data_IF_370956736402
#
_entry.id   IF_370956736402
#
_cell.length_a   1.000
_cell.length_b   1.000
_cell.length_c   1.000
_cell.angle_alpha   90.00
_cell.angle_beta   90.00
_cell.angle_gamma   90.00
#
_symmetry.space_group_name_H-M   'P 1'
#
loop_
_entity.id
_entity.type
_entity.pdbx_description
1 polymer ?
#
# COMPACT_ATOMS: atom_id res chain seq x y z
N UNK A 1 -17.55 -47.28 -11.41
CA UNK A 1 -16.26 -46.45 -11.53
C UNK A 1 -16.49 -46.38 -13.17
N UNK A 2 -16.30 -47.80 -14.34
CA UNK A 2 -16.44 -48.33 -15.61
C UNK A 2 -17.75 -47.44 -16.22
N UNK A 3 -19.11 -47.17 -15.01
CA UNK A 3 -20.45 -47.23 -15.70
C UNK A 3 -20.94 -45.62 -15.59
N UNK A 4 -20.05 -45.01 -14.82
CA UNK A 4 -19.61 -43.16 -14.91
C UNK A 4 -19.41 -43.33 -16.11
N UNK A 5 -17.81 -43.68 -16.55
CA UNK A 5 -17.38 -43.27 -17.95
C UNK A 5 -17.59 -43.99 -19.28
N UNK A 6 -18.54 -45.01 -18.93
CA UNK A 6 -19.84 -45.25 -20.03
C UNK A 6 -20.78 -44.17 -20.44
N UNK A 7 -21.44 -43.45 -19.11
CA UNK A 7 -22.30 -42.95 -19.08
C UNK A 7 -22.22 -41.46 -19.50
N UNK A 8 -20.80 -41.08 -19.01
CA UNK A 8 -20.50 -39.75 -19.94
C UNK A 8 -20.16 -39.77 -21.25
N UNK A 9 -19.45 -40.74 -22.02
CA UNK A 9 -19.01 -41.06 -23.22
C UNK A 9 -20.09 -41.24 -23.87
N UNK A 10 -21.54 -42.16 -23.27
CA UNK A 10 -22.31 -42.10 -24.36
C UNK A 10 -23.44 -40.37 -24.05
N UNK A 11 -23.49 -39.99 -23.02
CA UNK A 11 -24.12 -38.64 -23.10
C UNK A 11 -23.55 -37.67 -24.11
N UNK A 12 -22.16 -37.62 -24.39
CA UNK A 12 -21.11 -37.16 -25.18
C UNK A 12 -21.47 -37.47 -26.99
N UNK A 13 -22.05 -38.13 -26.78
CA UNK A 13 -22.27 -39.20 -27.91
C UNK A 13 -23.28 -38.48 -29.27
N UNK A 14 -23.82 -37.08 -28.95
CA UNK A 14 -24.86 -36.79 -29.28
C UNK A 14 -23.89 -35.56 -29.65
N UNK A 15 -22.91 -34.92 -29.66
CA UNK A 15 -22.25 -33.40 -29.73
C UNK A 15 -20.64 -34.09 -30.30
N UNK A 16 -20.33 -35.32 -30.45
CA UNK A 16 -18.94 -35.45 -30.66
C UNK A 16 -19.15 -36.49 -31.47
N UNK A 17 -17.63 -36.43 -32.31
CA UNK A 17 -17.29 -37.40 -33.65
C UNK A 17 -16.90 -39.10 -32.93
N UNK A 18 -16.96 -40.20 -33.89
CA UNK A 18 -16.42 -41.44 -33.23
C UNK A 18 -15.01 -40.89 -32.66
N UNK A 19 -14.36 -40.70 -33.18
CA UNK A 19 -12.61 -40.29 -32.65
C UNK A 19 -12.50 -39.33 -31.88
N UNK A 20 -13.13 -38.90 -31.69
CA UNK A 20 -13.52 -37.52 -30.42
C UNK A 20 -14.03 -38.13 -29.16
N UNK A 21 -14.92 -39.26 -28.96
CA UNK A 21 -15.31 -40.42 -28.46
C UNK A 21 -14.33 -40.92 -27.70
N UNK A 22 -13.57 -41.76 -28.95
CA UNK A 22 -12.45 -42.90 -29.02
C UNK A 22 -11.87 -42.27 -28.01
N UNK A 23 -11.15 -40.90 -28.06
CA UNK A 23 -10.29 -40.25 -27.44
C UNK A 23 -10.68 -39.63 -26.15
N UNK A 24 -11.83 -39.21 -25.86
CA UNK A 24 -12.39 -38.59 -24.99
C UNK A 24 -12.59 -40.12 -23.86
N UNK A 25 -12.78 -41.55 -24.21
CA UNK A 25 -12.73 -42.55 -23.51
C UNK A 25 -11.49 -42.87 -23.05
N UNK A 26 -10.41 -42.64 -23.80
CA UNK A 26 -8.75 -42.99 -23.37
C UNK A 26 -8.63 -42.01 -22.68
N UNK A 27 -8.98 -40.77 -22.55
CA UNK A 27 -8.73 -39.83 -21.43
C UNK A 27 -9.12 -40.18 -20.24
N UNK A 28 -10.60 -40.65 -19.95
CA UNK A 28 -11.43 -40.74 -19.06
C UNK A 28 -10.58 -42.14 -18.24
N UNK A 29 -10.50 -43.14 -19.37
CA UNK A 29 -10.05 -44.61 -18.65
C UNK A 29 -8.41 -44.56 -18.44
N UNK A 30 -7.44 -43.48 -18.94
CA UNK A 30 -6.07 -43.21 -18.47
C UNK A 30 -6.37 -42.42 -17.01
N UNK A 31 -7.27 -41.27 -17.02
CA UNK A 31 -7.43 -40.90 -15.41
C UNK A 31 -8.00 -41.27 -14.31
N UNK A 32 -8.83 -42.21 -14.86
CA UNK A 32 -9.70 -42.83 -13.59
C UNK A 32 -9.11 -44.32 -13.14
N UNK A 33 -8.21 -44.80 -14.04
CA UNK A 33 -7.81 -46.08 -13.73
C UNK A 33 -6.07 -46.20 -13.26
N UNK A 34 -6.02 -45.21 -13.43
CA UNK A 34 -4.40 -44.85 -12.60
C UNK A 34 -4.60 -45.02 -11.36
N UNK A 35 -3.93 -45.70 -10.08
CA UNK A 35 -4.17 -45.98 -8.99
C UNK A 35 -2.99 -44.82 -8.58
N UNK A 36 -3.92 -43.48 -8.78
CA UNK A 36 -2.85 -42.49 -8.18
C UNK A 36 -2.74 -42.89 -6.97
N UNK A 37 -1.21 -42.54 -6.20
CA UNK A 37 -1.22 -42.30 -5.04
C UNK A 37 -2.00 -41.28 -4.75
N UNK A 38 -2.89 -41.45 -3.63
CA UNK A 38 -3.81 -40.63 -3.16
C UNK A 38 -2.73 -39.38 -2.29
N UNK A 39 -2.67 -38.34 -3.23
CA UNK A 39 -2.40 -37.33 -2.69
C UNK A 39 -3.07 -36.88 -1.61
N UNK A 40 -2.28 -36.82 -0.86
CA UNK A 40 -3.41 -36.01 0.18
C UNK A 40 -3.95 -35.17 0.20
N UNK A 41 -5.13 -34.83 0.03
CA UNK A 41 -5.63 -33.27 -0.47
C UNK A 41 -5.45 -32.15 -0.10
N UNK A 42 -4.27 -31.13 -0.79
CA UNK A 42 -3.90 -30.00 0.26
C UNK A 42 -4.75 -29.01 0.61
N UNK A 43 -4.44 -29.14 2.17
CA UNK A 43 -5.05 -27.98 3.10
C UNK A 43 -5.21 -26.71 2.60
N UNK A 44 -6.50 -26.33 2.95
CA UNK A 44 -6.51 -24.77 3.31
C UNK A 44 -5.50 -24.11 3.51
N UNK A 45 -4.73 -24.56 4.66
CA UNK A 45 -3.41 -23.65 5.29
C UNK A 45 -1.98 -23.96 4.17
N UNK A 46 -2.13 -25.47 3.59
CA UNK A 46 -0.70 -25.18 2.49
C UNK A 46 -1.11 -24.93 1.64
N UNK A 47 -1.91 -24.61 0.85
CA UNK A 47 -2.31 -23.44 0.05
C UNK A 47 -1.94 -22.11 -0.04
N UNK A 48 -2.16 -21.06 1.42
CA UNK A 48 -1.68 -20.31 1.96
C UNK A 48 -0.45 -20.16 1.70
N UNK A 49 0.20 -21.14 2.50
CA UNK A 49 1.70 -21.86 2.70
C UNK A 49 2.83 -21.58 1.41
N UNK A 50 1.78 -22.08 0.30
CA UNK A 50 2.62 -22.32 -0.88
C UNK A 50 2.75 -20.75 -1.54
N UNK A 51 1.56 -20.26 -1.44
CA UNK A 51 1.05 -18.85 -2.29
C UNK A 51 2.24 -17.70 -1.38
N UNK A 52 2.19 -17.74 -0.06
CA UNK A 52 3.01 -16.98 0.32
C UNK A 52 4.47 -17.31 0.39
N UNK A 53 5.20 -18.42 0.02
CA UNK A 53 6.28 -18.65 -0.28
C UNK A 53 6.48 -18.26 -1.85
N UNK A 54 5.31 -18.36 -2.57
CA UNK A 54 5.92 -18.10 -4.02
C UNK A 54 6.18 -16.50 -3.81
N UNK A 55 5.10 -15.56 -3.35
CA UNK A 55 5.30 -14.53 -3.10
C UNK A 55 6.27 -13.56 -2.47
N UNK A 56 6.85 -14.60 -1.32
CA UNK A 56 8.13 -14.30 -1.40
C UNK A 56 9.64 -14.13 -2.06
N UNK A 57 9.03 -15.14 -2.97
CA UNK A 57 10.08 -15.48 -4.17
C UNK A 57 10.06 -14.29 -5.22
N UNK A 58 8.85 -13.88 -5.12
CA UNK A 58 8.54 -12.42 -5.94
C UNK A 58 9.22 -11.14 -5.55
N UNK A 59 9.90 -11.47 -4.53
CA UNK A 59 10.66 -10.37 -4.16
C UNK A 59 9.23 -9.23 -3.08
N UNK A 60 8.42 -9.82 -2.43
CA UNK A 60 7.35 -8.95 -1.66
C UNK A 60 7.49 -8.50 -0.54
N UNK A 61 7.74 -7.69 0.34
CA UNK A 61 8.39 -6.70 1.13
C UNK A 61 7.46 -7.53 2.48
N UNK A 62 8.20 -7.85 3.83
CA UNK A 62 7.76 -8.76 4.51
C UNK A 62 6.55 -8.36 5.06
N UNK A 63 6.34 -6.56 5.15
CA UNK A 63 5.13 -6.30 5.44
C UNK A 63 4.09 -6.39 4.59
N UNK A 64 4.22 -6.70 3.07
CA UNK A 64 2.87 -7.14 2.09
C UNK A 64 3.04 -8.24 2.36
N UNK A 65 4.25 -9.28 2.70
CA UNK A 65 3.27 -10.76 3.08
C UNK A 65 2.67 -11.12 4.55
N UNK A 66 3.16 -10.23 5.58
CA UNK A 66 2.09 -10.36 6.85
C UNK A 66 1.16 -9.57 6.10
N UNK A 67 0.58 -8.94 5.71
CA UNK A 67 -0.72 -8.47 5.35
C UNK A 67 -1.63 -9.09 4.21
N UNK A 68 -0.82 -10.31 3.52
CA UNK A 68 -1.23 -11.02 2.50
C UNK A 68 -2.17 -12.43 3.53
N UNK A 69 -0.83 -13.16 4.20
CA UNK A 69 -0.80 -13.79 5.70
C UNK A 69 -2.38 -13.52 6.22
N UNK A 70 -2.11 -12.68 6.84
CA UNK A 70 -3.34 -12.26 7.94
C UNK A 70 -4.42 -12.24 7.47
N UNK A 71 -4.64 -11.53 5.96
CA UNK A 71 -5.68 -11.44 5.13
C UNK A 71 -6.91 -13.23 5.24
N UNK A 72 -5.50 -13.79 4.54
CA UNK A 72 -6.11 -14.86 4.07
C UNK A 72 -6.67 -15.86 5.24
N UNK A 73 -5.58 -16.16 6.14
CA UNK A 73 -5.85 -16.56 7.61
C UNK A 73 -7.49 -16.18 7.97
N UNK A 74 -7.87 -14.80 8.14
CA UNK A 74 -8.65 -14.59 8.10
C UNK A 74 -9.95 -15.08 7.67
N UNK A 75 -10.02 -14.78 6.26
CA UNK A 75 -10.95 -15.61 5.15
C UNK A 75 -11.13 -17.13 5.39
N UNK A 76 -9.90 -17.86 5.68
CA UNK A 76 -10.18 -19.37 5.80
C UNK A 76 -10.68 -19.69 7.46
N UNK A 77 -10.32 -18.95 8.42
CA UNK A 77 -11.20 -19.17 9.67
C UNK A 77 -12.48 -18.83 9.61
N UNK A 78 -13.01 -18.01 8.58
CA UNK A 78 -14.48 -17.71 8.40
C UNK A 78 -14.83 -18.61 7.71
N UNK A 79 -14.68 -18.90 6.15
CA UNK A 79 -14.91 -19.86 5.48
C UNK A 79 -14.22 -21.09 5.52
N UNK A 80 -14.75 -22.09 6.16
CA UNK A 80 -14.52 -23.61 6.77
C UNK A 80 -14.77 -24.53 5.06
N UNK A 81 -15.24 -23.89 4.02
CA UNK A 81 -15.28 -25.05 3.03
C UNK A 81 -13.76 -24.76 2.18
N UNK A 82 -13.79 -26.23 1.48
CA UNK A 82 -12.26 -26.50 0.93
C UNK A 82 -12.46 -25.21 -0.32
N UNK A 83 -10.81 -24.61 -0.64
CA UNK A 83 -10.75 -23.43 -1.34
C UNK A 83 -10.94 -24.66 -2.94
N UNK A 84 -11.20 -25.38 -2.88
CA UNK A 84 -11.73 -25.75 -4.45
C UNK A 84 -13.26 -25.61 -4.87
N UNK A 85 -13.87 -25.71 -3.70
CA UNK A 85 -15.50 -25.24 -3.41
C UNK A 85 -15.61 -24.33 -3.35
N UNK A 86 -15.06 -23.22 -3.13
CA UNK A 86 -16.01 -21.75 -2.76
C UNK A 86 -16.22 -21.33 -4.12
N UNK A 87 -17.22 -20.51 -3.87
CA UNK A 87 -18.18 -19.77 -4.91
C UNK A 87 -17.63 -18.51 -4.82
N UNK A 88 -18.53 -17.49 -6.23
CA UNK A 88 -18.29 -16.43 -6.17
C UNK A 88 -19.00 -15.94 -4.98
N UNK A 89 -20.56 -16.58 -4.49
CA UNK A 89 -21.41 -15.95 -3.96
C UNK A 89 -20.46 -16.46 -2.42
N UNK A 90 -20.29 -16.98 -1.97
CA UNK A 90 -19.48 -17.57 -0.40
C UNK A 90 -18.58 -16.09 -0.55
N UNK A 91 -17.83 -15.51 -1.19
CA UNK A 91 -16.90 -14.48 -1.37
C UNK A 91 -17.86 -13.15 -1.43
N UNK A 92 -18.69 -13.43 -1.71
CA UNK A 92 -19.77 -11.54 -1.80
C UNK A 92 -19.91 -11.85 -0.38
N UNK A 93 -20.81 -12.59 0.53
CA UNK A 93 -21.45 -13.24 1.70
C UNK A 93 -20.25 -12.63 2.96
N UNK A 94 -18.79 -13.11 2.52
CA UNK A 94 -17.73 -13.24 3.72
C UNK A 94 -17.54 -11.76 3.36
N UNK A 95 -17.18 -11.44 2.28
CA UNK A 95 -16.93 -9.46 2.16
C UNK A 95 -18.12 -8.24 3.22
N UNK A 96 -18.90 -9.10 2.79
CA UNK A 96 -20.36 -8.26 3.22
C UNK A 96 -20.49 -8.23 5.10
N UNK A 97 -20.22 -9.69 5.24
CA UNK A 97 -20.27 -9.72 6.86
C UNK A 97 -18.68 -9.06 7.48
N UNK A 98 -17.52 -9.18 6.54
CA UNK A 98 -16.60 -8.67 6.85
C UNK A 98 -16.53 -7.08 7.31
N UNK A 99 -17.44 -6.50 6.19
CA UNK A 99 -17.90 -5.16 6.43
C UNK A 99 -18.61 -4.71 7.85
N UNK A 100 -20.00 -5.89 8.28
CA UNK A 100 -20.50 -5.38 9.17
C UNK A 100 -20.09 -5.72 10.37
N UNK A 101 -19.39 -6.65 10.78
CA UNK A 101 -18.65 -7.06 12.02
C UNK A 101 -17.43 -6.45 12.28
N UNK A 102 -16.68 -5.48 11.10
CA UNK A 102 -15.80 -4.64 11.45
C UNK A 102 -15.94 -3.49 11.82
N UNK A 103 -17.37 -3.17 11.13
CA UNK A 103 -17.94 -1.48 10.71
C UNK A 103 -16.85 -0.55 9.99
N UNK A 104 -15.97 -1.55 8.80
CA UNK A 104 -15.00 -0.89 8.40
C UNK A 104 -15.09 -0.16 6.92
N UNK A 105 -14.35 0.78 6.21
CA UNK A 105 -15.05 1.62 5.40
C UNK A 105 -14.63 0.57 3.87
N UNK A 106 -15.96 1.27 3.16
CA UNK A 106 -15.33 0.83 1.91
C UNK A 106 -14.26 0.31 1.33
N UNK A 107 -13.06 1.23 1.12
CA UNK A 107 -11.76 1.26 1.09
C UNK A 107 -10.93 0.00 1.76
N UNK A 108 -11.52 -0.24 2.76
CA UNK A 108 -10.97 -1.37 3.85
C UNK A 108 -11.52 -2.76 3.04
N UNK A 109 -12.72 -2.59 2.82
CA UNK A 109 -13.05 -3.74 2.16
C UNK A 109 -12.41 -4.22 1.27
N UNK A 110 -12.15 -3.16 -0.15
CA UNK A 110 -11.64 -3.19 -1.18
C UNK A 110 -10.72 -3.33 -1.53
N UNK A 111 -8.99 -3.11 0.15
CA UNK A 111 -8.25 -3.75 0.02
C UNK A 111 -8.28 -5.55 0.37
N UNK A 112 -9.13 -5.50 1.13
CA UNK A 112 -8.88 -6.93 1.38
C UNK A 112 -9.71 -7.72 0.59
N UNK A 113 -10.23 -6.77 -0.52
CA UNK A 113 -10.56 -7.77 -1.50
C UNK A 113 -9.83 -7.96 -2.80
N UNK A 114 -8.84 -7.10 -2.89
CA UNK A 114 -7.55 -7.06 -3.41
C UNK A 114 -6.82 -8.03 -3.28
N UNK A 115 -6.72 -8.03 -1.84
CA UNK A 115 -5.34 -9.38 -1.13
C UNK A 115 -6.19 -10.91 -1.81
N UNK A 116 -7.41 -10.89 -0.95
CA UNK A 116 -7.84 -12.11 -1.63
C UNK A 116 -8.26 -12.51 -3.09
N UNK A 117 -8.09 -11.66 -3.60
CA UNK A 117 -8.16 -11.42 -5.69
C UNK A 117 -6.83 -12.49 -5.97
N UNK A 118 -5.68 -11.47 -5.44
CA UNK A 118 -4.19 -12.22 -5.98
C UNK A 118 -4.15 -13.76 -5.06
N UNK A 119 -4.69 -14.33 -4.41
CA UNK A 119 -4.71 -15.59 -3.39
C UNK A 119 -5.37 -15.91 -4.75
N UNK A 120 -6.87 -16.21 -5.14
CA UNK A 120 -7.36 -16.79 -5.65
C UNK A 120 -6.55 -16.71 -7.37
N UNK A 121 -6.56 -15.88 -7.68
CA UNK A 121 -5.81 -15.52 -9.15
C UNK A 121 -4.38 -16.36 -9.26
N UNK A 122 -3.96 -16.72 -8.14
CA UNK A 122 -2.46 -17.48 -7.98
C UNK A 122 -2.61 -18.85 -7.93
N UNK A 123 -3.49 -19.15 -7.28
CA UNK A 123 -4.48 -20.48 -7.15
C UNK A 123 -4.62 -21.24 -8.87
N UNK A 124 -5.23 -20.12 -9.44
CA UNK A 124 -5.91 -20.29 -11.09
C UNK A 124 -4.69 -20.08 -12.01
N UNK A 125 -3.82 -19.43 -11.57
CA UNK A 125 -2.30 -19.48 -12.57
C UNK A 125 -1.70 -20.84 -12.17
N UNK A 126 -1.62 -21.42 -10.94
CA UNK A 126 -0.48 -22.90 -10.51
C UNK A 126 -1.44 -23.56 -10.85
N UNK A 127 -2.97 -23.96 -11.70
CA UNK A 127 -3.91 -24.75 -12.17
C UNK A 127 -4.64 -25.66 -10.52
N UNK A 128 -4.09 -24.97 -9.56
CA UNK A 128 -5.02 -25.33 -8.47
C UNK A 128 -6.47 -25.26 -8.12
N UNK A 129 -7.01 -24.56 -8.92
CA UNK A 129 -8.09 -23.83 -9.15
C UNK A 129 -8.53 -23.59 -10.72
N UNK A 130 -10.00 -24.57 -11.35
CA UNK A 130 -10.22 -24.19 -12.31
C UNK A 130 -10.69 -22.70 -12.81
N UNK A 131 -11.41 -21.95 -11.79
CA UNK A 131 -11.64 -20.50 -12.18
C UNK A 131 -11.61 -19.83 -11.04
N UNK A 132 -10.87 -18.50 -10.95
CA UNK A 132 -10.77 -17.83 -9.32
C UNK A 132 -12.57 -16.84 -9.25
N UNK A 133 -13.27 -17.71 -7.66
CA UNK A 133 -14.68 -17.06 -7.63
C UNK A 133 -14.13 -15.45 -7.62
N UNK A 134 -13.19 -14.83 -7.19
CA UNK A 134 -13.17 -13.10 -7.70
C UNK A 134 -13.50 -12.91 -8.55
N UNK A 135 -13.08 -13.50 -9.74
CA UNK A 135 -13.22 -12.91 -11.10
C UNK A 135 -14.30 -12.03 -11.29
N UNK A 136 -15.74 -12.37 -10.94
CA UNK A 136 -16.59 -11.56 -11.12
C UNK A 136 -16.92 -10.55 -10.23
N UNK A 137 -16.29 -10.56 -9.17
CA UNK A 137 -16.15 -9.35 -7.81
C UNK A 137 -15.00 -7.96 -8.03
N UNK A 138 -15.77 -7.14 -8.94
CA UNK A 138 -15.32 -5.91 -9.17
C UNK A 138 -14.86 -5.29 -8.07
N UNK A 139 -14.35 -3.87 -8.76
CA UNK A 139 -13.64 -3.18 -7.58
C UNK A 139 -14.84 -2.15 -6.82
N UNK A 140 -14.71 -1.78 -5.86
CA UNK A 140 -15.68 -1.35 -4.73
C UNK A 140 -15.71 0.04 -4.85
N UNK A 141 -16.55 0.81 -5.24
CA UNK A 141 -16.36 2.26 -5.94
C UNK A 141 -16.49 2.61 -4.69
N UNK A 142 -15.41 3.76 -4.79
CA UNK A 142 -16.01 4.99 -2.84
C UNK A 142 -15.75 6.46 -3.91
N UNK A 143 -16.12 6.97 -2.76
CA UNK A 143 -16.45 8.68 -3.05
C UNK A 143 -14.98 8.91 -2.98
N UNK A 144 -14.12 9.65 -4.50
CA UNK A 144 -13.61 10.76 -4.23
C UNK A 144 -13.71 11.38 -2.97
N UNK A 145 -12.80 12.00 -1.83
CA UNK A 145 -12.91 12.87 -1.06
C UNK A 145 -11.40 13.95 -1.15
N UNK A 146 -11.84 14.78 -1.30
CA UNK A 146 -10.56 15.80 -0.95
C UNK A 146 -10.13 15.89 -0.16
N UNK A 147 -9.26 15.72 0.66
CA UNK A 147 -8.32 15.49 1.36
C UNK A 147 -7.69 16.69 1.92
N UNK A 148 -8.39 17.62 3.28
CA UNK A 148 -7.50 18.67 3.66
C UNK A 148 -5.87 18.63 3.86
N UNK A 149 -5.67 19.80 3.52
CA UNK A 149 -4.02 20.07 3.50
C UNK A 149 -4.33 20.80 5.12
N UNK A 150 -2.71 21.18 5.59
CA UNK A 150 -2.12 21.92 6.42
C UNK A 150 -2.56 23.21 5.71
N UNK A 151 -3.19 24.32 6.73
CA UNK A 151 -2.93 25.63 5.81
C UNK A 151 -1.41 26.68 6.51
N UNK A 152 -1.46 27.42 6.12
CA UNK A 152 -0.37 28.10 6.48
C UNK A 152 -0.71 28.72 8.14
N UNK A 153 -0.94 29.48 8.30
CA UNK A 153 -1.71 29.39 9.68
C UNK A 153 -1.37 28.13 10.91
N UNK A 154 -1.79 26.69 10.34
CA UNK A 154 -1.68 25.50 10.94
C UNK A 154 -0.62 25.20 11.30
N UNK A 155 0.48 25.64 10.03
CA UNK A 155 1.81 24.77 10.03
C UNK A 155 2.88 26.04 11.33
N UNK A 156 2.24 27.09 10.99
CA UNK A 156 3.13 28.19 12.13
C UNK A 156 2.37 27.87 13.37
N UNK A 157 1.42 27.43 13.76
CA UNK A 157 0.56 27.11 15.22
C UNK A 157 1.71 25.86 15.31
N UNK A 158 1.88 24.86 14.59
CA UNK A 158 2.41 23.85 15.03
C UNK A 158 4.06 24.05 15.50
N UNK A 159 4.63 24.53 14.64
CA UNK A 159 5.83 25.33 14.86
C UNK A 159 5.65 25.83 16.04
N UNK A 160 5.47 27.11 16.29
CA UNK A 160 5.18 27.90 17.89
C UNK A 160 5.55 26.92 18.73
N UNK A 161 4.50 25.89 18.63
CA UNK A 161 4.05 24.71 19.97
C UNK A 161 4.85 23.75 19.70
N UNK A 162 5.98 23.80 19.54
CA UNK A 162 7.05 22.77 19.25
C UNK A 162 7.16 22.57 20.65
N UNK A 163 7.66 21.45 21.80
CA UNK A 163 8.19 21.57 22.96
C UNK A 163 9.46 21.03 22.69
N UNK A 164 10.34 20.73 21.63
CA UNK A 164 11.69 20.21 21.64
C UNK A 164 12.01 20.88 20.21
N UNK A 165 13.12 21.51 19.98
CA UNK A 165 13.82 21.00 18.67
C UNK A 165 13.72 19.85 17.98
N UNK A 166 13.90 18.91 18.09
CA UNK A 166 13.80 17.86 17.40
C UNK A 166 12.67 17.42 16.43
N UNK A 167 11.07 18.10 17.61
CA UNK A 167 10.18 17.88 16.91
C UNK A 167 9.76 18.99 15.85
N UNK A 168 10.16 20.49 15.89
CA UNK A 168 10.28 21.52 15.40
C UNK A 168 11.04 21.45 14.17
N UNK A 169 12.32 20.78 13.59
CA UNK A 169 13.18 20.01 13.19
C UNK A 169 12.53 19.03 11.96
N UNK A 170 11.81 17.90 12.89
CA UNK A 170 10.71 16.82 12.21
C UNK A 170 9.96 17.61 11.05
N UNK A 171 9.10 19.15 11.85
CA UNK A 171 7.95 19.22 10.97
C UNK A 171 8.72 20.17 10.16
N UNK A 172 9.31 20.62 9.95
CA UNK A 172 9.70 21.50 9.10
C UNK A 172 10.56 20.76 8.04
N UNK A 173 11.10 19.59 8.04
CA UNK A 173 11.85 18.54 6.68
C UNK A 173 10.89 18.08 6.31
N UNK A 174 9.46 17.64 6.98
CA UNK A 174 8.36 16.99 6.62
C UNK A 174 7.60 17.92 5.69
N UNK A 175 7.47 18.97 6.06
CA UNK A 175 6.67 20.17 5.32
C UNK A 175 7.57 20.54 3.82
N UNK A 176 8.97 21.43 4.32
CA UNK A 176 9.49 21.36 2.94
C UNK A 176 10.10 20.41 2.09
N UNK A 177 10.34 19.00 2.47
CA UNK A 177 10.82 17.91 1.28
C UNK A 177 9.33 17.25 1.52
N UNK A 178 8.30 16.66 1.73
CA UNK A 178 7.12 16.18 1.58
C UNK A 178 7.80 14.62 1.42
N UNK A 179 9.15 13.83 2.16
CA UNK A 179 9.65 12.57 2.11
C UNK A 179 8.37 11.85 2.91
N UNK A 180 8.14 10.95 2.70
CA UNK A 180 7.50 9.94 3.61
C UNK A 180 7.96 9.64 4.92
N UNK A 181 7.90 9.26 5.94
CA UNK A 181 8.04 9.00 7.48
C UNK A 181 8.90 7.56 7.66
N UNK A 182 9.19 7.03 7.15
CA UNK A 182 9.61 5.96 6.36
C UNK A 182 11.41 5.88 6.11
N UNK A 183 11.19 6.88 5.21
CA UNK A 183 12.41 7.96 4.73
C UNK A 183 12.91 8.73 6.08
N UNK A 184 12.62 9.32 6.66
CA UNK A 184 12.53 10.14 7.65
C UNK A 184 13.12 9.57 8.53
N UNK A 185 12.63 9.08 9.09
CA UNK A 185 13.37 8.10 10.38
C UNK A 185 14.99 7.02 9.96
N UNK A 186 14.68 7.09 8.28
CA UNK A 186 15.81 6.53 7.91
C UNK A 186 17.47 7.31 8.17
N UNK A 187 16.78 8.68 7.77
CA UNK A 187 18.09 9.33 7.57
C UNK A 187 19.02 9.44 8.58
N UNK A 188 20.39 9.52 8.28
CA UNK A 188 21.37 9.44 9.02
C UNK A 188 21.67 11.29 9.12
N UNK A 189 22.82 11.76 9.72
CA UNK A 189 23.01 13.24 9.69
C UNK A 189 24.29 13.15 8.61
N UNK A 190 24.83 12.56 8.12
CA UNK A 190 25.50 13.01 7.47
C UNK A 190 24.95 12.47 5.68
N UNK A 191 23.72 12.14 5.80
CA UNK A 191 23.16 12.43 4.84
C UNK A 191 22.23 13.57 4.14
N UNK A 192 22.26 14.17 4.87
CA UNK A 192 22.26 16.43 4.91
C UNK A 192 23.56 16.74 4.65
N UNK A 193 23.25 17.17 3.05
CA UNK A 193 23.98 18.40 2.47
C UNK A 193 23.34 19.83 2.89
N UNK A 194 23.86 20.81 4.13
CA UNK A 194 23.54 22.01 4.50
C UNK A 194 23.74 23.11 3.66
N UNK A 195 25.14 22.41 2.67
CA UNK A 195 25.17 23.66 1.93
C UNK A 195 24.35 24.18 0.51
N UNK A 196 24.23 22.55 -0.17
CA UNK A 196 23.45 22.39 -0.96
C UNK A 196 21.56 22.90 -0.50
N UNK A 197 21.06 22.51 0.70
CA UNK A 197 20.13 22.25 0.98
C UNK A 197 19.34 20.98 0.47
N UNK A 198 19.57 20.15 0.50
CA UNK A 198 19.31 18.72 -0.18
C UNK A 198 19.93 17.41 0.39
N UNK A 199 18.97 16.47 0.42
CA UNK A 199 19.72 15.26 1.36
C UNK A 199 18.68 13.98 0.35
N UNK A 200 19.14 13.13 0.43
CA UNK A 200 19.08 11.43 -0.52
C UNK A 200 18.40 10.70 0.37
N UNK A 201 17.23 10.37 -0.59
CA UNK A 201 16.01 9.41 0.82
C UNK A 201 16.23 7.81 -0.28
N UNK A 202 16.14 6.56 0.23
CA UNK A 202 15.55 5.97 0.32
C UNK A 202 13.88 5.01 -0.43
N UNK A 203 13.54 5.22 -1.44
CA UNK A 203 11.83 4.89 -1.85
C UNK A 203 12.29 3.56 -1.33
N UNK A 204 10.75 2.67 -1.98
CA UNK A 204 10.44 1.47 -2.30
C UNK A 204 11.45 0.91 -2.80
N UNK A 205 12.07 -0.31 -3.06
CA UNK A 205 13.06 -0.84 -3.58
C UNK A 205 14.55 -0.29 -3.86
N UNK A 206 14.86 0.25 -2.92
CA UNK A 206 16.07 1.32 -2.32
C UNK A 206 16.37 1.90 -3.45
N UNK A 207 15.07 2.49 -4.31
CA UNK A 207 15.58 3.63 -5.13
C UNK A 207 16.34 4.67 -4.48
N UNK A 208 16.41 5.62 -4.65
CA UNK A 208 17.49 6.59 -4.22
C UNK A 208 16.91 7.59 -4.85
N UNK A 209 16.42 9.20 -4.35
CA UNK A 209 15.99 10.56 -5.03
C UNK A 209 16.57 11.66 -3.86
N UNK A 210 17.11 12.49 -4.46
CA UNK A 210 17.06 13.81 -3.93
C UNK A 210 15.91 14.46 -3.52
N UNK A 211 15.46 15.23 -2.40
CA UNK A 211 14.98 15.80 -1.80
C UNK A 211 15.77 17.26 -1.48
N UNK A 212 14.43 18.28 -1.58
CA UNK A 212 15.19 19.57 -1.10
C UNK A 212 14.69 20.43 -0.12
N UNK A 213 15.14 21.05 0.97
CA UNK A 213 14.75 21.72 1.89
C UNK A 213 15.23 23.40 2.05
N UNK A 214 13.73 23.91 2.51
CA UNK A 214 14.12 25.69 2.44
C UNK A 214 15.14 25.71 4.01
N UNK A 215 15.64 27.28 3.57
CA UNK A 215 16.41 28.21 4.47
C UNK A 215 15.88 27.96 6.25
N UNK A 216 14.81 27.91 6.45
CA UNK A 216 14.21 27.38 7.35
C UNK A 216 14.21 26.07 8.42
N UNK A 217 14.25 25.38 7.27
CA UNK A 217 14.31 23.91 8.04
C UNK A 217 16.01 23.66 8.22
N UNK A 218 17.16 24.29 7.57
CA UNK A 218 18.13 24.33 7.34
C UNK A 218 18.62 24.65 8.82
N UNK A 219 18.37 25.86 9.48
CA UNK A 219 18.48 26.63 10.87
C UNK A 219 17.89 25.42 12.11
N UNK A 220 16.69 25.22 11.87
CA UNK A 220 16.41 24.27 12.65
C UNK A 220 16.63 23.02 12.71
N UNK A 221 17.09 22.20 11.86
CA UNK A 221 17.77 21.07 11.54
C UNK A 221 19.22 21.20 12.57
N UNK A 222 20.06 22.40 12.14
CA UNK A 222 21.45 22.35 12.74
C UNK A 222 21.15 23.01 14.42
N UNK A 223 20.05 23.71 14.77
CA UNK A 223 19.84 23.93 16.03
C UNK A 223 19.61 22.49 16.85
N UNK A 224 18.86 21.45 16.09
CA UNK A 224 18.39 20.54 17.29
C UNK A 224 19.63 19.42 16.83
N UNK A 225 20.52 19.20 16.11
CA UNK A 225 21.55 18.30 15.66
C UNK A 225 22.81 19.34 16.95
N UNK A 226 22.83 20.43 16.83
CA UNK A 226 24.07 20.71 18.00
C UNK A 226 23.43 20.76 19.27
N UNK A 227 21.83 20.94 19.75
CA UNK A 227 21.52 20.49 21.08
C UNK A 227 21.25 18.97 21.61
N UNK A 228 21.80 18.08 20.32
CA UNK A 228 22.09 16.89 20.91
C UNK A 228 23.50 16.07 21.82
N UNK A 229 23.39 16.05 22.80
CA UNK A 229 24.23 15.15 23.25
C UNK A 229 25.07 13.64 23.29
N UNK A 230 24.34 13.19 22.23
CA UNK A 230 24.53 12.04 21.99
C UNK A 230 25.28 11.79 20.59
N UNK A 231 26.21 10.38 20.39
CA UNK A 231 26.77 10.29 19.21
C UNK A 231 26.06 9.61 17.96
N UNK A 232 24.85 8.65 17.79
CA UNK A 232 24.08 8.06 17.45
C UNK A 232 24.22 8.81 15.98
N UNK A 233 24.36 8.43 15.03
CA UNK A 233 24.62 8.65 13.22
C UNK A 233 23.17 9.10 13.08
N UNK A 234 22.18 8.39 13.89
CA UNK A 234 20.72 8.75 13.13
C UNK A 234 20.50 10.32 13.16
N UNK A 235 19.89 11.13 11.98
CA UNK A 235 18.80 12.04 12.16
C UNK A 235 18.60 12.44 13.61
N UNK A 236 17.31 11.61 13.65
CA UNK A 236 16.15 11.86 14.57
C UNK A 236 16.28 10.80 15.48
N UNK A 237 16.43 10.97 17.05
CA UNK A 237 16.58 9.89 17.58
C UNK A 237 15.36 10.21 18.71
N UNK A 238 15.46 8.95 19.37
CA UNK A 238 14.50 9.51 20.99
C UNK A 238 15.32 10.59 22.33
N UNK A 239 14.17 11.19 22.89
CA UNK A 239 14.44 12.16 23.64
C UNK A 239 14.67 11.76 24.98
N UNK A 240 15.14 10.41 25.26
CA UNK A 240 15.83 9.72 26.65
C UNK A 240 16.58 9.08 26.52
N UNK A 241 17.82 8.53 26.82
CA UNK A 241 18.39 7.60 26.80
C UNK A 241 18.34 6.06 26.75
N UNK A 242 18.38 4.92 26.08
CA UNK A 242 19.93 5.28 25.68
C UNK A 242 19.57 5.37 23.82
N UNK A 243 19.00 7.32 23.44
CA UNK A 243 19.19 7.69 22.36
C UNK A 243 18.64 7.10 21.00
N UNK A 244 17.89 6.27 21.30
CA UNK A 244 17.69 5.37 19.75
C UNK A 244 17.62 6.00 18.87
N UNK A 245 17.07 5.57 17.78
CA UNK A 245 16.67 5.88 16.55
C UNK A 245 15.62 5.90 16.35
N UNK A 246 14.73 7.26 15.98
CA UNK A 246 13.31 7.35 16.27
C UNK A 246 12.99 6.20 15.15
N UNK A 247 11.70 5.85 15.75
CA UNK A 247 10.74 4.86 14.77
C UNK A 247 9.49 5.82 14.58
N UNK A 248 8.92 5.15 13.34
CA UNK A 248 7.53 5.34 12.57
C UNK A 248 6.86 5.89 13.80
N UNK A 249 6.51 5.12 14.33
CA UNK A 249 5.31 5.22 16.06
C UNK A 249 5.95 6.52 16.40
N UNK A 250 7.25 6.75 16.74
CA UNK A 250 7.37 7.90 17.33
C UNK A 250 7.08 9.02 17.06
N UNK A 251 7.60 9.27 15.61
CA UNK A 251 7.04 10.24 14.89
C UNK A 251 5.60 10.68 14.28
N UNK A 252 4.78 9.80 14.48
CA UNK A 252 3.27 9.29 14.36
C UNK A 252 2.53 10.31 15.85
N UNK A 253 2.90 9.34 16.59
CA UNK A 253 2.29 9.79 18.49
C UNK A 253 2.46 10.74 18.73
N UNK A 254 3.99 11.90 18.01
CA UNK A 254 4.36 13.32 18.60
C UNK A 254 3.34 14.10 17.79
N UNK A 255 3.07 13.85 16.00
CA UNK A 255 2.25 14.41 15.56
C UNK A 255 0.67 14.29 16.08
N UNK A 256 0.08 13.31 16.08
CA UNK A 256 -0.61 13.31 16.74
C UNK A 256 -1.07 14.36 18.48
N UNK A 257 -0.35 13.93 18.86
CA UNK A 257 -0.37 14.61 20.67
C UNK A 257 -0.66 15.99 19.89
N UNK A 258 0.66 16.38 19.25
CA UNK A 258 0.58 18.02 18.82
C UNK A 258 -0.89 18.20 18.22
N UNK A 259 -0.94 17.81 17.56
CA UNK A 259 -2.47 18.27 16.70
C UNK A 259 -3.38 17.91 17.48
N UNK A 260 -3.73 17.13 18.75
CA UNK A 260 -4.56 17.35 19.24
C UNK A 260 -5.23 18.53 20.48
N UNK A 261 -3.47 18.50 20.71
CA UNK A 261 -3.56 19.95 21.95
C UNK A 261 -3.71 21.24 21.43
N UNK A 262 -3.60 21.16 19.72
CA UNK A 262 -4.08 22.43 18.94
C UNK A 262 -5.02 22.46 18.53
N UNK A 263 -6.54 21.68 19.26
CA UNK A 263 -7.60 20.85 18.53
C UNK A 263 -7.14 20.87 16.84
N UNK A 264 -6.23 20.69 16.17
CA UNK A 264 -6.01 20.63 14.85
C UNK A 264 -6.77 19.28 14.05
N UNK A 265 -7.08 18.89 13.03
CA UNK A 265 -7.63 17.98 12.46
C UNK A 265 -6.64 17.09 11.80
N UNK A 266 -6.35 15.71 12.52
CA UNK A 266 -5.21 14.69 12.29
C UNK A 266 -4.04 14.87 11.53
N UNK A 267 -3.40 15.78 12.37
CA UNK A 267 -2.02 15.87 11.68
C UNK A 267 -1.03 14.47 11.99
N UNK A 268 -0.26 14.15 10.85
CA UNK A 268 0.53 13.07 10.67
C UNK A 268 1.11 13.32 9.12
N UNK A 269 2.41 12.57 8.97
CA UNK A 269 3.58 12.86 7.89
C UNK A 269 2.58 12.65 6.72
N UNK A 270 1.77 12.00 5.95
CA UNK A 270 0.84 12.05 4.74
C UNK A 270 0.64 13.09 5.28
N UNK A 271 -0.16 13.76 5.60
CA UNK A 271 -1.04 15.36 5.72
C UNK A 271 0.07 16.45 5.17
N UNK A 272 1.63 16.42 5.60
CA UNK A 272 2.42 17.10 5.16
C UNK A 272 2.97 17.16 3.91
N UNK A 273 3.01 15.70 3.25
CA UNK A 273 3.39 14.91 1.99
C UNK A 273 2.47 16.19 0.78
N UNK A 274 1.45 15.41 1.68
CA UNK A 274 0.26 15.98 0.57
C UNK A 274 0.07 17.77 0.42
N UNK A 275 0.62 18.63 1.63
CA UNK A 275 0.46 20.11 1.49
C UNK A 275 1.19 20.54 0.59
N UNK A 276 2.72 20.20 0.93
CA UNK A 276 3.84 20.35 0.12
C UNK A 276 3.38 19.95 -1.35
N UNK A 277 3.16 18.72 -1.72
CA UNK A 277 2.73 18.32 -3.09
C UNK A 277 1.78 19.93 -3.46
N UNK A 278 0.49 19.67 -3.02
CA UNK A 278 -0.56 21.02 -3.33
C UNK A 278 -0.07 22.67 -3.53
N UNK A 279 0.58 22.49 -2.47
CA UNK A 279 1.41 23.66 -2.49
C UNK A 279 2.51 24.11 -3.54
N UNK A 280 3.29 23.23 -3.52
CA UNK A 280 4.19 22.96 -4.79
C UNK A 280 3.50 23.18 -6.33
N UNK A 281 2.10 22.65 -6.60
CA UNK A 281 1.78 23.12 -7.67
C UNK A 281 0.62 24.18 -7.69
N UNK A 282 0.27 24.75 -6.84
CA UNK A 282 -0.15 25.62 -6.28
C UNK A 282 0.68 26.84 -7.15
N UNK A 283 1.73 26.93 -6.41
CA UNK A 283 3.03 27.72 -6.95
C UNK A 283 3.43 27.43 -8.92
N UNK A 284 2.91 26.80 -8.99
CA UNK A 284 3.45 26.70 -10.25
C UNK A 284 4.68 25.59 -11.17
N UNK A 285 5.18 25.08 -9.39
CA UNK A 285 5.63 23.91 -10.23
C UNK A 285 5.27 22.69 -10.87
N UNK A 286 5.81 22.16 -12.43
CA UNK A 286 5.32 21.27 -13.09
C UNK A 286 5.15 20.10 -12.31
N UNK A 287 3.59 19.16 -12.41
CA UNK A 287 3.31 17.89 -11.49
C UNK A 287 4.03 16.96 -12.12
N UNK A 288 5.16 16.78 -13.22
CA UNK A 288 6.21 15.90 -13.35
C UNK A 288 7.14 15.91 -12.39
N UNK A 289 7.52 17.63 -11.87
CA UNK A 289 8.51 17.89 -11.41
C UNK A 289 8.33 17.43 -9.65
N UNK A 290 6.76 17.64 -9.15
CA UNK A 290 6.47 17.27 -7.80
C UNK A 290 6.54 15.96 -7.54
N UNK A 291 6.06 14.75 -9.08
CA UNK A 291 5.89 13.66 -8.78
C UNK A 291 7.91 12.96 -8.72
N UNK A 292 8.88 13.68 -9.53
CA UNK A 292 9.80 13.18 -9.52
C UNK A 292 10.78 13.69 -7.72
N UNK A 293 10.12 14.34 -7.42
CA UNK A 293 10.54 15.03 -5.52
C UNK A 293 9.99 13.97 -4.98
N UNK A 294 8.56 13.62 -5.00
CA UNK A 294 7.61 12.45 -4.21
C UNK A 294 7.93 11.48 -4.67
N UNK A 295 8.60 10.90 -5.65
CA UNK A 295 8.97 9.36 -5.50
C UNK A 295 8.02 8.63 -6.06
N UNK A 296 6.71 9.42 -6.93
CA UNK A 296 5.87 8.42 -7.46
C UNK A 296 5.77 7.97 -8.50
N UNK A 297 6.12 6.30 -8.88
CA UNK A 297 6.28 5.52 -9.49
C UNK A 297 4.75 5.75 -10.72
N UNK A 298 4.02 6.30 -10.61
CA UNK A 298 2.77 6.30 -11.55
C UNK A 298 2.32 8.02 -11.44
N UNK A 299 2.10 8.82 -12.06
CA UNK A 299 1.85 10.10 -12.47
C UNK A 299 -0.04 10.39 -11.54
N UNK A 300 -0.32 9.45 -11.60
CA UNK A 300 -1.84 9.67 -11.51
C UNK A 300 -1.89 9.43 -9.64
N UNK A 301 -0.92 9.36 -9.21
CA UNK A 301 -0.67 9.52 -7.80
C UNK A 301 -0.53 10.93 -7.07
N UNK A 302 0.66 11.29 -8.11
CA UNK A 302 0.67 12.94 -8.03
C UNK A 302 -0.58 14.01 -8.65
N UNK A 303 -1.41 13.52 -9.50
CA UNK A 303 -2.35 13.79 -10.10
C UNK A 303 -3.85 14.52 -8.68
N UNK A 304 -4.08 13.06 -8.06
CA UNK A 304 -4.96 13.34 -6.75
C UNK A 304 -4.44 14.62 -5.60
N UNK A 305 -3.17 15.34 -5.72
CA UNK A 305 -2.81 16.54 -5.46
C UNK A 305 -2.79 17.77 -6.41
N UNK A 306 -3.36 17.08 -7.62
CA UNK A 306 -3.53 18.63 -9.25
C UNK A 306 -5.50 19.07 -8.68
N UNK A 307 -5.83 19.06 -7.74
CA UNK A 307 -7.44 19.92 -7.29
C UNK A 307 -7.46 21.09 -8.17
N UNK A 308 -7.78 20.90 -9.62
CA UNK A 308 -7.77 22.12 -10.51
C UNK A 308 -8.66 23.35 -10.12
N UNK A 309 -7.54 23.75 -9.18
CA UNK A 309 -8.66 25.44 -8.69
C UNK A 309 -8.53 25.82 -10.09
N UNK A 310 -9.82 26.29 -10.25
CA UNK A 310 -10.81 27.21 -11.48
C UNK A 310 -10.30 28.50 -11.25
N UNK A 311 -9.51 28.75 -10.55
CA UNK A 311 -8.49 30.74 -10.32
C UNK A 311 -7.16 30.30 -11.03
N UNK A 312 -6.38 28.78 -10.57
CA UNK A 312 -5.29 28.38 -11.35
C UNK A 312 -4.94 28.20 -12.61
N UNK A 313 -5.89 27.73 -13.49
CA UNK A 313 -6.78 27.45 -14.73
C UNK A 313 -6.38 29.04 -15.53
N UNK A 314 -7.64 30.17 -14.58
CA UNK A 314 -7.65 31.03 -15.19
C UNK A 314 -6.38 31.90 -15.42
N UNK A 315 -5.43 31.94 -14.17
CA UNK A 315 -3.67 32.79 -14.04
C UNK A 315 -3.18 31.90 -15.09
N UNK A 316 -3.52 30.68 -15.23
CA UNK A 316 -2.24 30.13 -16.08
C UNK A 316 -3.15 30.34 -18.05
N UNK A 317 -4.16 29.99 -17.55
CA UNK A 317 -4.75 30.62 -19.29
C UNK A 317 -4.13 32.17 -19.40
N UNK A 318 -4.38 33.33 -18.65
CA UNK A 318 -3.73 34.34 -18.89
C UNK A 318 -2.11 34.68 -19.18
N UNK A 319 -1.58 33.88 -18.44
CA UNK A 319 -0.22 33.66 -18.85
C UNK A 319 0.37 33.36 -20.33
N UNK A 320 -0.27 32.27 -20.81
CA UNK A 320 0.08 31.54 -22.04
C UNK A 320 -0.62 31.69 -22.47
N UNK A 321 -1.44 32.30 -22.98
CA UNK A 321 -2.42 32.57 -24.07
C UNK A 321 -2.53 34.19 -24.70
N UNK A 322 -2.20 35.01 -23.67
CA UNK A 322 -1.62 36.23 -23.49
C UNK A 322 -0.72 37.30 -23.72
#
# INVERSE_FOLDING_TARGET
MEEKIVAVVNEMAEVLNVAQLKKLQEVLLKNFNENTKVEQPITNTEYLRLFIDAKSIEGCSARTIKYYSSTIEHMLSKIQTPIRKITTEIMREYLVDYQKQRNCSKTTVDNIRRNISSFFSWLEEEDYILKSPMRRIHKIKTKSVVKEVISDEEVEKLRDNCSTLRDLAIIDLLYSTGIRVGELVRLNIADIDFESRECIVFGKGDKERRVYFDAKTKIHLKEYIDSREDNNSALFVSLNAPYNRLKISGVEIRLRQLGRRLNLKAIHPHKFRRTMATRAIEKGMPIEQVQKILGHSQIDTTMQYAIVNQNNVKISHQKYMS
#
